data_IF_765734683350
#
_entry.id   IF_765734683350
#
_cell.length_a   1.000
_cell.length_b   1.000
_cell.length_c   1.000
_cell.angle_alpha   90.00
_cell.angle_beta   90.00
_cell.angle_gamma   90.00
#
_symmetry.space_group_name_H-M   'P 1'
#
loop_
_entity.id
_entity.type
_entity.pdbx_description
1 polymer ?
#
# COMPACT_ATOMS: atom_id res chain seq x y z
N UNK A 1 -19.77 -3.25 -9.00
CA UNK A 1 -19.87 -3.64 -10.01
C UNK A 1 -20.69 -4.74 -10.35
N UNK A 2 -21.54 -5.75 -10.76
CA UNK A 2 -21.28 -7.13 -10.93
C UNK A 2 -19.90 -7.78 -10.90
N UNK A 3 -19.51 -8.55 -10.23
CA UNK A 3 -17.92 -9.31 -10.33
C UNK A 3 -17.32 -9.90 -11.44
N UNK A 4 -18.20 -10.35 -12.42
CA UNK A 4 -17.65 -10.82 -13.99
C UNK A 4 -16.72 -9.11 -14.78
N UNK A 5 -18.08 -7.90 -14.68
CA UNK A 5 -17.49 -6.73 -15.21
C UNK A 5 -16.06 -6.20 -14.06
N UNK A 6 -15.87 -6.49 -12.81
CA UNK A 6 -14.66 -5.86 -11.89
C UNK A 6 -13.47 -7.02 -12.36
N UNK A 7 -13.91 -8.68 -12.64
CA UNK A 7 -12.86 -9.34 -13.35
C UNK A 7 -12.36 -9.31 -14.57
N UNK A 8 -13.16 -8.51 -15.57
CA UNK A 8 -12.80 -7.96 -16.89
C UNK A 8 -11.86 -6.80 -16.38
N UNK A 9 -12.44 -5.61 -15.93
CA UNK A 9 -11.81 -5.06 -16.10
C UNK A 9 -10.04 -5.14 -15.53
N UNK A 10 -9.84 -5.83 -14.10
CA UNK A 10 -8.54 -6.09 -13.82
C UNK A 10 -7.82 -7.30 -14.79
N UNK A 11 -8.36 -8.22 -15.94
CA UNK A 11 -7.66 -8.17 -17.07
C UNK A 11 -7.26 -7.81 -17.97
N UNK A 12 -8.45 -7.15 -18.12
CA UNK A 12 -8.25 -5.95 -19.27
C UNK A 12 -6.88 -4.91 -19.29
N UNK A 13 -6.38 -4.41 -17.84
CA UNK A 13 -5.86 -3.87 -17.44
C UNK A 13 -4.32 -4.62 -17.16
N UNK A 14 -4.33 -6.15 -17.43
CA UNK A 14 -3.48 -6.92 -16.98
C UNK A 14 -2.90 -6.65 -15.41
N UNK A 15 -3.44 -5.92 -14.43
CA UNK A 15 -3.52 -6.50 -13.32
C UNK A 15 -3.67 -7.44 -12.59
N UNK A 16 -4.31 -8.49 -12.62
CA UNK A 16 -4.77 -9.67 -12.54
C UNK A 16 -3.61 -10.29 -11.81
N UNK A 17 -2.69 -10.78 -13.26
CA UNK A 17 -1.40 -11.17 -13.08
C UNK A 17 -0.30 -10.39 -11.69
N UNK A 18 -0.50 -9.20 -10.70
CA UNK A 18 0.04 -8.78 -9.73
C UNK A 18 -0.90 -8.98 -8.72
N UNK A 19 -1.73 -9.36 -8.63
CA UNK A 19 -2.48 -9.52 -7.59
C UNK A 19 -2.32 -10.84 -6.66
N UNK A 20 -2.58 -10.66 -5.35
CA UNK A 20 -2.37 -11.61 -4.21
C UNK A 20 -3.98 -12.42 -4.49
N UNK A 21 -3.82 -13.35 -4.21
CA UNK A 21 -4.65 -15.10 -4.12
C UNK A 21 -5.92 -14.78 -2.65
N UNK A 22 -5.27 -14.38 -1.87
CA UNK A 22 -5.39 -13.80 -0.75
C UNK A 22 -5.71 -12.39 -0.67
N UNK A 23 -6.61 -11.37 -0.55
CA UNK A 23 -6.61 -10.14 -0.31
C UNK A 23 -6.50 -10.04 1.08
N UNK A 24 -5.90 -8.88 1.50
CA UNK A 24 -5.71 -8.14 2.59
C UNK A 24 -7.00 -7.86 3.39
N UNK A 25 -6.90 -8.09 4.47
CA UNK A 25 -8.15 -7.98 5.55
C UNK A 25 -7.96 -7.58 6.98
N UNK A 26 -8.88 -7.33 7.94
CA UNK A 26 -8.30 -6.53 9.24
C UNK A 26 -8.31 -7.70 10.02
N UNK A 27 -7.08 -7.43 11.30
CA UNK A 27 -7.27 -7.80 12.30
C UNK A 27 -7.95 -6.96 13.39
N UNK A 28 -8.78 -7.35 13.24
CA UNK A 28 -10.10 -6.24 14.40
C UNK A 28 -9.57 -5.73 15.66
N UNK A 29 -7.95 -5.11 15.52
CA UNK A 29 -7.33 -4.60 17.10
C UNK A 29 -6.59 -3.30 16.45
N UNK A 30 -7.71 -2.41 17.11
CA UNK A 30 -7.46 -0.77 17.86
C UNK A 30 -6.37 -0.24 16.67
N UNK A 31 -7.42 -0.14 15.50
CA UNK A 31 -7.23 1.60 14.61
C UNK A 31 -7.64 2.74 14.83
N UNK A 32 -6.59 3.81 15.20
CA UNK A 32 -6.93 5.18 15.54
C UNK A 32 -6.84 5.97 14.55
N UNK A 33 -7.61 6.33 14.00
CA UNK A 33 -7.97 6.97 12.08
C UNK A 33 -7.02 6.55 11.33
N UNK A 34 -7.38 5.26 11.38
CA UNK A 34 -7.47 4.30 10.19
C UNK A 34 -5.57 3.77 10.21
N UNK A 35 -4.62 4.37 11.61
CA UNK A 35 -3.35 3.58 12.13
C UNK A 35 -3.72 2.44 13.38
N UNK A 36 -2.80 1.46 12.74
CA UNK A 36 -2.53 0.10 13.80
C UNK A 36 -1.22 0.60 14.20
N UNK A 37 -0.60 1.06 15.50
CA UNK A 37 0.80 1.24 15.58
C UNK A 37 1.49 0.45 16.37
N UNK A 38 2.46 -0.58 15.84
CA UNK A 38 3.23 -1.45 15.93
C UNK A 38 4.22 -0.82 16.82
N UNK A 39 4.54 0.38 16.88
CA UNK A 39 6.04 0.94 17.37
C UNK A 39 5.72 2.38 18.58
N UNK A 40 6.69 2.36 19.43
CA UNK A 40 5.96 3.56 20.38
C UNK A 40 7.35 4.87 20.05
N UNK A 41 7.87 5.10 18.89
CA UNK A 41 8.20 6.33 18.68
C UNK A 41 7.22 7.03 17.93
N UNK A 42 7.10 8.47 18.35
CA UNK A 42 6.30 9.34 17.96
C UNK A 42 6.85 9.91 16.73
N UNK A 43 6.15 9.27 15.34
CA UNK A 43 5.78 9.56 14.19
C UNK A 43 4.73 10.15 13.60
N UNK A 44 4.78 11.72 12.86
CA UNK A 44 3.75 12.22 12.14
C UNK A 44 2.93 11.77 11.38
N UNK A 45 1.97 11.07 11.35
CA UNK A 45 1.31 10.62 10.91
C UNK A 45 -0.20 11.24 10.04
N UNK A 46 -0.62 10.93 8.39
CA UNK A 46 -1.55 11.45 7.86
C UNK A 46 -2.97 11.12 8.50
N UNK A 47 -3.86 11.62 9.01
CA UNK A 47 -5.43 11.28 8.86
C UNK A 47 -5.97 10.39 7.33
N UNK A 48 -5.54 8.59 7.90
CA UNK A 48 -6.14 8.15 6.37
C UNK A 48 -8.21 8.02 6.16
N UNK A 49 -8.76 8.38 5.62
CA UNK A 49 -10.06 8.32 5.27
C UNK A 49 -10.13 7.19 4.86
N UNK A 50 -11.73 6.71 4.74
CA UNK A 50 -12.28 6.31 3.69
C UNK A 50 -11.76 4.38 3.47
N UNK A 51 -12.12 3.44 4.12
CA UNK A 51 -11.64 2.15 3.35
C UNK A 51 -10.51 1.57 3.20
N UNK A 52 -9.74 2.45 4.07
CA UNK A 52 -8.26 2.44 3.88
C UNK A 52 -7.51 2.16 5.81
N UNK A 53 -7.23 1.20 5.83
CA UNK A 53 -6.45 0.43 7.23
C UNK A 53 -4.71 0.36 7.19
N UNK A 54 -4.25 1.40 7.83
CA UNK A 54 -2.29 0.89 7.94
C UNK A 54 -1.81 0.94 9.31
N UNK A 55 -1.16 -0.77 8.84
CA UNK A 55 0.20 -0.72 10.41
C UNK A 55 1.37 -0.05 10.19
N UNK A 56 1.60 0.25 11.25
CA UNK A 56 2.88 1.05 11.17
C UNK A 56 3.92 0.05 11.82
N UNK A 57 4.54 -0.96 11.21
CA UNK A 57 5.09 -1.73 12.15
C UNK A 57 6.30 -1.81 13.06
N UNK A 58 6.87 -2.54 14.04
CA UNK A 58 7.47 -2.52 15.27
C UNK A 58 8.88 -1.54 15.22
N UNK A 59 9.40 -1.72 14.09
CA UNK A 59 10.47 -0.92 13.38
C UNK A 59 10.47 0.43 13.26
N UNK A 60 9.42 0.93 12.63
CA UNK A 60 8.75 2.38 12.67
C UNK A 60 9.50 3.24 11.07
N UNK A 61 9.77 1.25 10.07
CA UNK A 61 10.02 2.06 9.01
C UNK A 61 9.58 1.28 8.19
N UNK A 62 8.39 0.61 8.53
CA UNK A 62 7.78 -0.37 7.15
C UNK A 62 6.21 0.37 7.74
N UNK A 63 5.29 0.19 6.66
CA UNK A 63 4.20 0.53 6.41
C UNK A 63 3.79 -0.47 6.05
N UNK A 64 2.27 -1.29 6.32
CA UNK A 64 1.44 -1.81 5.32
C UNK A 64 0.40 -1.50 5.35
N UNK A 65 -0.56 -0.82 4.20
CA UNK A 65 -2.11 -0.28 4.15
C UNK A 65 -2.81 -1.30 3.18
N UNK A 66 -4.17 -1.40 3.67
CA UNK A 66 -5.47 -2.73 3.22
C UNK A 66 -6.12 -1.09 2.69
N UNK A 67 -6.79 -0.94 1.69
CA UNK A 67 -7.67 -0.40 0.93
C UNK A 67 -8.54 -1.29 -0.16
N UNK A 68 -9.93 -1.42 0.80
CA UNK A 68 -10.82 -2.11 0.16
C UNK A 68 -11.31 -0.64 -1.00
N UNK A 69 -11.66 -1.58 -2.34
CA UNK A 69 -12.09 -0.90 -2.75
C UNK A 69 -13.58 -0.93 -3.61
N UNK A 70 -14.80 -0.40 -2.90
CA UNK A 70 -15.84 -0.75 -3.28
C UNK A 70 -16.29 -1.71 -4.68
N UNK A 71 -16.08 -0.89 -5.69
CA UNK A 71 -16.81 -0.92 -7.34
C UNK A 71 -16.19 -2.14 -7.98
N UNK A 72 -14.48 -2.44 -6.89
CA UNK A 72 -13.95 -4.02 -7.39
C UNK A 72 -14.45 -5.31 -6.45
N UNK A 73 -15.33 -4.43 -5.25
CA UNK A 73 -15.33 -5.83 -3.91
C UNK A 73 -14.19 -6.52 -3.58
N UNK A 74 -13.14 -5.37 -3.90
CA UNK A 74 -11.89 -6.30 -3.79
C UNK A 74 -11.10 -4.98 -2.57
N UNK A 75 -10.24 -5.74 -1.89
CA UNK A 75 -9.28 -5.20 -1.33
C UNK A 75 -7.82 -5.22 -2.05
N UNK A 76 -6.90 -3.80 -1.56
CA UNK A 76 -5.86 -4.44 -2.30
C UNK A 76 -4.64 -3.77 -1.74
N UNK A 77 -3.59 -4.59 -1.15
CA UNK A 77 -2.11 -4.95 0.06
C UNK A 77 -1.18 -3.45 -1.19
N UNK A 78 -0.97 -2.51 -0.12
CA UNK A 78 -0.14 -1.38 -0.31
C UNK A 78 1.33 -1.26 0.84
N UNK A 79 2.56 -1.45 0.17
CA UNK A 79 3.24 -1.22 1.40
C UNK A 79 4.64 -0.83 1.01
N UNK A 80 5.49 0.01 2.20
CA UNK A 80 6.45 0.30 1.96
C UNK A 80 7.54 -0.04 3.00
N UNK A 81 8.82 0.09 2.62
CA UNK A 81 9.65 -0.85 3.73
C UNK A 81 11.12 0.38 3.38
N UNK A 82 11.76 0.77 4.44
CA UNK A 82 13.14 1.77 4.24
C UNK A 82 13.82 0.98 5.17
N UNK A 83 14.68 0.11 4.36
CA UNK A 83 16.13 -0.08 4.29
C UNK A 83 17.32 0.53 4.74
N UNK A 84 17.54 1.18 6.28
CA UNK A 84 18.46 2.53 6.40
C UNK A 84 20.04 1.99 6.28
N UNK A 85 20.08 0.84 6.26
CA UNK A 85 21.34 0.16 6.37
C UNK A 85 21.87 -0.01 4.58
N UNK A 86 20.98 -0.36 4.14
CA UNK A 86 20.78 -0.55 2.62
C UNK A 86 20.63 0.78 1.95
N UNK A 87 20.24 1.55 2.54
CA UNK A 87 20.01 2.83 1.69
C UNK A 87 18.88 2.57 0.67
N UNK A 88 17.77 1.63 0.72
CA UNK A 88 16.97 1.08 -0.11
C UNK A 88 15.39 1.23 0.62
N UNK A 89 14.73 2.45 -0.44
CA UNK A 89 13.08 1.93 -0.54
C UNK A 89 12.73 0.57 -1.07
N UNK A 90 11.74 0.00 -0.07
CA UNK A 90 11.39 -1.17 -0.65
C UNK A 90 9.67 -1.00 -0.68
N UNK A 91 8.97 -0.76 -1.90
CA UNK A 91 7.65 0.05 -2.24
C UNK A 91 6.96 -1.28 -3.23
N UNK A 92 5.65 -1.01 -2.78
CA UNK A 92 5.01 -2.36 -3.79
C UNK A 92 3.37 -2.39 -3.38
N UNK A 93 1.91 -2.94 -4.39
CA UNK A 93 1.28 -2.82 -4.24
C UNK A 93 0.69 -3.93 -5.05
N UNK A 94 0.01 -4.78 -4.33
CA UNK A 94 0.24 -6.45 -4.61
C UNK A 94 1.45 -7.00 -4.72
N UNK A 95 1.73 -7.73 -5.49
CA UNK A 95 2.70 -8.22 -5.99
C UNK A 95 4.18 -7.24 -6.58
N UNK A 96 3.19 -6.47 -7.10
CA UNK A 96 3.65 -5.51 -8.46
C UNK A 96 5.31 -4.63 -6.98
N UNK A 97 6.32 -4.76 -7.30
CA UNK A 97 7.45 -3.90 -6.39
C UNK A 97 8.37 -3.34 -6.71
N UNK A 98 9.19 -2.05 -6.07
CA UNK A 98 10.12 -2.03 -6.76
C UNK A 98 10.99 -1.32 -5.47
N UNK A 99 12.39 -1.84 -5.64
CA UNK A 99 13.21 -1.26 -4.49
C UNK A 99 13.99 0.21 -4.94
N UNK A 100 13.83 1.12 -4.62
CA UNK A 100 14.53 2.46 -5.07
C UNK A 100 15.54 2.82 -4.14
N UNK A 101 16.57 3.31 -4.57
CA UNK A 101 17.50 4.09 -4.09
C UNK A 101 17.38 4.82 -3.09
N UNK A 102 18.14 5.06 -2.00
CA UNK A 102 17.51 6.54 -1.18
C UNK A 102 18.93 7.57 -1.67
N UNK A 103 20.01 6.75 -1.66
CA UNK A 103 20.91 7.67 -2.18
C UNK A 103 20.38 8.68 -3.60
N UNK A 104 20.03 7.89 -4.35
CA UNK A 104 19.70 8.55 -5.85
C UNK A 104 18.06 9.95 -5.71
N UNK A 105 17.26 9.28 -4.38
CA UNK A 105 16.51 10.28 -4.08
C UNK A 105 16.85 11.41 -3.04
N UNK A 106 17.75 12.03 -4.13
CA UNK A 106 17.95 13.60 -2.71
C UNK A 106 16.87 14.46 -3.43
N UNK A 107 16.40 15.38 -2.42
CA UNK A 107 15.62 16.50 -2.67
C UNK A 107 13.96 16.42 -3.28
N UNK A 108 13.14 16.08 -2.67
CA UNK A 108 11.79 16.83 -2.05
C UNK A 108 10.82 16.74 -2.99
N UNK A 109 11.38 15.62 -4.41
CA UNK A 109 10.61 14.79 -5.49
C UNK A 109 9.70 13.77 -4.67
N UNK A 110 7.76 14.17 -5.04
CA UNK A 110 7.41 13.12 -4.81
C UNK A 110 7.49 11.54 -5.31
N UNK A 111 7.65 10.35 -4.85
CA UNK A 111 7.74 9.25 -5.48
C UNK A 111 6.34 9.17 -5.99
N UNK A 112 6.11 8.84 -6.99
CA UNK A 112 4.36 7.99 -7.46
C UNK A 112 4.76 6.82 -7.91
N UNK A 113 4.08 6.14 -7.60
CA UNK A 113 4.56 4.49 -7.36
C UNK A 113 2.62 4.02 -8.04
N UNK A 114 2.52 3.93 -9.39
CA UNK A 114 1.51 3.81 -9.35
C UNK A 114 1.31 1.78 -10.32
N UNK A 115 0.57 0.94 -10.05
CA UNK A 115 -0.29 -0.33 -10.71
C UNK A 115 -0.94 0.13 -11.69
N UNK A 116 0.27 -0.15 -12.84
CA UNK A 116 -0.15 0.14 -14.37
C UNK A 116 -1.18 1.07 -14.72
N UNK A 117 -0.93 2.64 -14.96
CA UNK A 117 -1.23 3.30 -16.15
C UNK A 117 -2.59 3.82 -15.04
N UNK A 118 -3.49 3.24 -14.34
CA UNK A 118 -4.37 3.90 -13.48
C UNK A 118 -4.92 4.03 -12.37
N UNK A 119 -3.97 3.21 -11.02
CA UNK A 119 -4.22 3.65 -9.54
C UNK A 119 -3.05 4.57 -9.18
N UNK A 120 -3.14 5.75 -9.15
CA UNK A 120 -2.15 6.69 -8.56
C UNK A 120 -3.05 6.70 -6.57
N UNK A 121 -1.55 6.81 -6.14
CA UNK A 121 -1.54 7.05 -4.41
C UNK A 121 -0.93 8.49 -4.51
N UNK A 122 -1.61 9.46 -4.33
CA UNK A 122 -1.43 10.99 -3.80
C UNK A 122 -1.15 11.05 -2.31
#
# INVERSE_FOLDING_TARGET
LPDWAASSFLNDLHLAAYLHTDQCGQTASQYTNGWNLGCTKTVSLPNITDSTECHLTSACTAVECCTEIDFLSRSFRTYLHIDPCKQVLHLGIERFNRNVSLVDYMEGTKLQFALVGSVMIE
#
